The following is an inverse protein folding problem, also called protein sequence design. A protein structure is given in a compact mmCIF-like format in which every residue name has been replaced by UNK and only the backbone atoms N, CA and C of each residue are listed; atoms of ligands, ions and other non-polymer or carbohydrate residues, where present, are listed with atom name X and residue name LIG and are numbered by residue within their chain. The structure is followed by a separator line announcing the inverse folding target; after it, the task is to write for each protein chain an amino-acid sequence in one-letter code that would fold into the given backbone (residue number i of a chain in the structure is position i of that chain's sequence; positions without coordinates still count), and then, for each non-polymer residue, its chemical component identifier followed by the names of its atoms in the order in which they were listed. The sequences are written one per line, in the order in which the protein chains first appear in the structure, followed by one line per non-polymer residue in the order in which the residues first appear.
data_IF_407509459878
#
_entry.id   IF_407509459878
#
_cell.length_a   1.000
_cell.length_b   1.000
_cell.length_c   1.000
_cell.angle_alpha   90.00
_cell.angle_beta   90.00
_cell.angle_gamma   90.00
#
_symmetry.space_group_name_H-M   'P 1'
#
loop_
_entity.id
_entity.type
_entity.pdbx_description
1 polymer ?
#
# COMPACT_ATOMS: atom_id res chain seq x y z
N UNK A 1 -21.71 21.62 -15.07
CA UNK A 1 -23.27 21.78 -14.63
C UNK A 1 -23.76 20.35 -14.53
N UNK A 2 -23.59 19.18 -13.68
CA UNK A 2 -23.12 17.79 -13.47
C UNK A 2 -24.29 17.99 -11.89
N UNK A 3 -25.90 17.79 -12.36
CA UNK A 3 -26.54 17.13 -11.00
C UNK A 3 -25.67 16.03 -10.76
N UNK A 4 -25.26 15.93 -9.51
CA UNK A 4 -25.81 15.00 -8.44
C UNK A 4 -26.57 15.21 -7.49
N UNK A 5 -27.31 14.05 -7.58
CA UNK A 5 -28.89 13.95 -6.95
C UNK A 5 -28.18 13.42 -5.32
N UNK A 6 -28.58 14.89 -4.73
CA UNK A 6 -28.72 14.69 -2.83
C UNK A 6 -29.78 13.96 -2.66
N UNK A 7 -30.55 12.86 -2.32
CA UNK A 7 -31.40 12.23 -1.86
C UNK A 7 -31.84 12.09 -0.06
N UNK A 8 -30.87 13.12 0.18
CA UNK A 8 -31.16 13.03 1.72
C UNK A 8 -31.52 14.73 2.54
N UNK A 9 -31.54 15.57 1.65
CA UNK A 9 -31.21 16.90 1.90
C UNK A 9 -32.24 17.92 2.10
N UNK A 10 -33.40 17.10 1.99
CA UNK A 10 -34.78 17.61 1.76
C UNK A 10 -35.52 17.97 3.28
N UNK A 11 -34.56 17.82 4.25
CA UNK A 11 -35.09 18.56 5.82
C UNK A 11 -33.94 19.63 6.55
N UNK A 12 -32.74 20.29 5.75
CA UNK A 12 -32.12 20.98 6.66
C UNK A 12 -33.20 22.45 6.78
N UNK A 13 -32.78 22.87 7.56
CA UNK A 13 -32.87 24.43 8.05
C UNK A 13 -32.31 25.22 8.26
N UNK A 14 -31.89 26.46 7.44
CA UNK A 14 -30.92 26.82 8.15
C UNK A 14 -31.06 27.75 9.23
N UNK A 15 -30.45 28.03 10.29
CA UNK A 15 -30.54 28.08 11.44
C UNK A 15 -29.37 29.45 11.91
N UNK A 16 -28.24 30.32 10.98
CA UNK A 16 -27.35 31.40 10.58
C UNK A 16 -28.09 32.12 11.58
N UNK A 17 -29.21 32.51 11.30
CA UNK A 17 -29.26 34.38 11.66
C UNK A 17 -29.79 34.11 13.02
N UNK A 18 -30.22 32.85 13.46
CA UNK A 18 -31.13 33.00 14.82
C UNK A 18 -29.68 32.44 15.78
N UNK A 19 -29.04 31.54 15.75
CA UNK A 19 -27.79 31.27 16.13
C UNK A 19 -26.87 32.26 16.57
N UNK A 20 -26.29 33.23 15.39
CA UNK A 20 -25.89 34.41 15.41
C UNK A 20 -26.63 35.45 16.26
N UNK A 21 -27.81 36.18 16.47
CA UNK A 21 -28.51 36.37 17.37
C UNK A 21 -28.53 36.05 19.07
N UNK A 22 -28.95 34.24 19.09
CA UNK A 22 -28.67 33.76 20.50
C UNK A 22 -27.08 34.17 20.84
N UNK A 23 -26.39 33.99 20.27
CA UNK A 23 -24.80 34.20 20.27
C UNK A 23 -24.53 35.54 21.08
N UNK A 24 -25.29 36.88 20.45
CA UNK A 24 -24.92 37.94 20.63
C UNK A 24 -25.64 38.49 22.26
N UNK A 25 -26.33 37.78 22.34
CA UNK A 25 -26.84 37.66 24.04
C UNK A 25 -25.70 37.18 24.92
N UNK A 26 -25.08 36.24 25.22
CA UNK A 26 -24.35 35.55 25.84
C UNK A 26 -23.42 36.39 26.44
N UNK A 27 -23.00 36.83 28.12
CA UNK A 27 -22.26 37.77 28.16
C UNK A 27 -20.57 37.43 28.73
N UNK A 28 -19.92 38.62 28.18
CA UNK A 28 -18.71 38.40 28.29
C UNK A 28 -18.23 37.61 29.53
N UNK A 29 -17.25 36.62 28.47
CA UNK A 29 -16.61 35.12 29.79
C UNK A 29 -17.23 34.27 29.98
N UNK A 30 -18.76 34.06 29.78
CA UNK A 30 -19.71 32.81 29.34
C UNK A 30 -19.38 32.22 28.21
N UNK A 31 -19.10 30.66 28.57
CA UNK A 31 -19.06 29.33 27.55
C UNK A 31 -20.20 28.97 28.10
N UNK A 32 -21.50 28.55 26.92
CA UNK A 32 -22.69 28.42 26.75
C UNK A 32 -22.17 26.41 26.73
N UNK A 33 -22.60 25.13 27.47
CA UNK A 33 -22.36 24.31 27.22
C UNK A 33 -23.25 23.07 28.07
N UNK A 34 -22.80 21.84 27.72
CA UNK A 34 -23.63 21.04 28.73
C UNK A 34 -22.83 20.80 30.44
N UNK A 35 -23.48 21.45 31.41
CA UNK A 35 -23.64 20.89 32.34
C UNK A 35 -22.45 20.15 33.43
N UNK A 36 -22.74 18.90 32.20
CA UNK A 36 -21.59 17.51 31.92
C UNK A 36 -20.44 17.58 31.76
N UNK A 37 -20.25 18.60 30.34
CA UNK A 37 -19.03 18.68 29.64
C UNK A 37 -18.16 19.13 30.24
N UNK A 38 -16.94 18.89 30.72
CA UNK A 38 -15.15 19.68 31.04
C UNK A 38 -14.99 20.33 29.74
N UNK A 39 -14.94 21.49 30.16
CA UNK A 39 -14.04 22.26 29.07
C UNK A 39 -12.46 22.00 28.90
N UNK A 40 -12.02 20.91 29.84
CA UNK A 40 -10.67 20.23 29.89
C UNK A 40 -10.68 19.51 28.86
N UNK A 41 -11.75 18.91 28.26
CA UNK A 41 -11.69 18.03 26.94
C UNK A 41 -11.76 18.80 26.03
N UNK A 42 -11.99 19.84 25.84
CA UNK A 42 -11.87 21.07 24.92
C UNK A 42 -10.64 21.14 24.67
N UNK A 43 -9.45 20.89 25.44
CA UNK A 43 -8.45 21.70 24.84
C UNK A 43 -7.49 20.79 23.95
N UNK A 44 -7.88 19.45 23.32
CA UNK A 44 -7.78 18.62 22.44
C UNK A 44 -8.08 18.77 20.98
N UNK A 45 -9.34 19.70 21.66
CA UNK A 45 -10.14 20.38 19.97
C UNK A 45 -9.41 20.41 18.65
N UNK A 46 -9.30 19.84 17.67
CA UNK A 46 -9.04 20.51 16.70
C UNK A 46 -9.70 21.97 16.06
N UNK A 47 -8.59 22.73 15.12
CA UNK A 47 -9.25 23.98 15.05
C UNK A 47 -8.94 23.78 13.61
N UNK A 48 -10.17 24.32 12.63
CA UNK A 48 -10.74 24.75 11.19
C UNK A 48 -9.84 25.86 10.72
N UNK A 49 -9.15 25.82 9.44
CA UNK A 49 -8.33 26.87 9.01
C UNK A 49 -6.92 27.16 9.56
N UNK A 50 -6.61 26.46 10.81
CA UNK A 50 -5.54 26.25 11.26
C UNK A 50 -4.32 25.51 10.54
N UNK A 51 -3.23 26.01 10.42
CA UNK A 51 -2.09 25.51 9.58
C UNK A 51 -1.39 23.99 10.10
N UNK A 52 -1.31 24.20 11.42
CA UNK A 52 -0.94 23.36 12.40
C UNK A 52 -2.07 22.32 12.88
N UNK A 53 -3.45 22.39 12.74
CA UNK A 53 -4.15 21.77 13.38
C UNK A 53 -5.37 21.41 12.56
N UNK A 54 -5.10 21.90 11.39
CA UNK A 54 -6.55 20.89 10.17
C UNK A 54 -5.22 20.77 9.44
N UNK A 55 -5.38 19.52 9.20
CA UNK A 55 -5.17 18.07 8.04
C UNK A 55 -5.52 18.79 6.82
N UNK A 56 -6.76 19.00 6.31
CA UNK A 56 -7.24 19.57 5.37
C UNK A 56 -6.51 20.56 4.69
N UNK A 57 -5.77 21.28 5.16
CA UNK A 57 -4.42 22.22 4.79
C UNK A 57 -3.59 21.47 4.49
N UNK A 58 -2.93 20.10 4.27
CA UNK A 58 -1.81 19.72 3.60
C UNK A 58 -1.63 20.01 2.76
N UNK A 59 -0.27 20.40 2.05
CA UNK A 59 -0.20 20.39 0.76
C UNK A 59 0.55 19.49 -0.04
N UNK A 60 0.18 18.99 -0.92
CA UNK A 60 0.54 17.42 -1.58
C UNK A 60 1.10 18.32 -2.60
N UNK A 61 2.06 17.73 -3.27
CA UNK A 61 2.88 17.28 -4.55
C UNK A 61 2.20 17.04 -5.92
N UNK A 62 1.83 17.45 -7.03
CA UNK A 62 1.25 16.81 -7.92
C UNK A 62 1.22 14.91 -7.91
N UNK A 63 2.82 14.83 -7.72
CA UNK A 63 3.46 13.49 -7.92
C UNK A 63 2.83 12.55 -6.86
N UNK A 64 2.84 13.58 -5.07
CA UNK A 64 1.90 12.39 -4.25
C UNK A 64 0.36 12.48 -4.35
N UNK A 65 -0.18 13.26 -4.98
CA UNK A 65 -1.80 13.11 -5.60
C UNK A 65 -1.66 11.78 -6.04
N UNK A 66 -1.11 12.07 -7.13
CA UNK A 66 -1.24 10.97 -8.30
C UNK A 66 -0.69 9.81 -8.65
N UNK A 67 0.14 9.71 -6.92
CA UNK A 67 0.86 8.49 -6.85
C UNK A 67 -0.08 7.03 -7.26
N UNK A 68 0.00 6.26 -7.88
CA UNK A 68 -0.37 4.87 -8.58
C UNK A 68 0.22 3.46 -7.90
N UNK A 69 -0.07 2.67 -6.82
CA UNK A 69 0.42 1.45 -6.55
C UNK A 69 0.67 0.31 -7.50
N UNK A 70 -0.12 0.50 -8.55
CA UNK A 70 -0.59 -0.64 -9.24
C UNK A 70 0.46 -0.49 -10.57
N UNK A 71 1.34 0.21 -11.05
CA UNK A 71 2.32 0.79 -11.67
C UNK A 71 3.34 -0.29 -11.86
N UNK A 72 3.75 -0.83 -12.31
CA UNK A 72 5.14 -1.80 -12.68
C UNK A 72 6.21 -0.82 -12.27
N UNK A 73 6.91 -1.73 -11.06
CA UNK A 73 8.29 -1.32 -10.68
C UNK A 73 9.26 -2.18 -11.18
N UNK A 74 10.66 -1.14 -11.15
CA UNK A 74 11.38 -2.04 -11.55
C UNK A 74 12.38 -2.59 -10.36
N UNK A 75 13.38 -3.65 -10.18
CA UNK A 75 14.15 -3.96 -9.52
C UNK A 75 14.35 -3.11 -8.29
N UNK A 76 15.42 -2.06 -8.34
CA UNK A 76 15.82 -1.11 -7.90
C UNK A 76 14.67 -0.20 -6.83
N UNK A 77 13.92 0.18 -7.64
CA UNK A 77 12.75 0.88 -6.83
C UNK A 77 11.83 -0.01 -5.96
N UNK A 78 11.47 -1.56 -6.48
CA UNK A 78 11.53 -2.31 -5.39
C UNK A 78 11.92 -2.34 -4.00
N UNK A 79 13.36 -3.52 -4.68
CA UNK A 79 14.00 -2.97 -3.27
C UNK A 79 13.90 -1.77 -2.75
N UNK A 80 14.41 -0.24 -3.08
CA UNK A 80 14.70 1.26 -2.43
C UNK A 80 13.03 1.20 -1.42
N UNK A 81 11.75 0.39 -1.76
CA UNK A 81 10.90 0.84 -1.03
C UNK A 81 10.70 -0.28 -0.03
N UNK A 82 11.10 -1.55 0.02
CA UNK A 82 11.24 -2.16 0.97
C UNK A 82 12.49 -1.95 2.03
N UNK A 83 13.60 -1.35 2.05
CA UNK A 83 15.12 -0.41 2.60
C UNK A 83 13.84 0.56 3.23
N UNK A 84 13.44 1.35 2.61
CA UNK A 84 12.80 2.36 2.80
C UNK A 84 11.81 1.98 4.01
N UNK A 85 10.71 1.18 3.96
CA UNK A 85 9.39 0.67 4.45
C UNK A 85 10.39 0.48 6.01
N UNK A 86 11.27 -0.57 5.69
CA UNK A 86 11.97 -0.79 6.98
C UNK A 86 12.83 -0.16 7.73
N UNK A 87 13.07 0.94 7.45
CA UNK A 87 13.46 1.97 8.45
C UNK A 87 12.91 2.43 9.33
N UNK A 88 11.52 2.77 7.92
CA UNK A 88 10.31 3.47 8.52
C UNK A 88 9.84 2.51 9.66
N UNK A 89 9.75 1.16 9.64
CA UNK A 89 9.58 0.30 11.09
C UNK A 89 10.64 0.40 12.15
N UNK A 90 11.65 1.10 12.14
CA UNK A 90 12.42 1.46 13.02
C UNK A 90 12.72 2.50 13.56
N UNK A 91 12.04 3.56 13.18
CA UNK A 91 11.54 4.94 13.49
C UNK A 91 10.76 4.50 14.01
N UNK A 92 9.69 3.99 13.85
CA UNK A 92 8.09 3.67 14.42
C UNK A 92 9.10 3.06 15.87
N UNK A 93 9.37 1.63 15.94
CA UNK A 93 10.23 1.38 17.26
C UNK A 93 10.81 2.35 18.17
N UNK A 94 11.72 3.12 17.73
CA UNK A 94 12.08 4.26 17.99
C UNK A 94 11.09 6.00 18.33
N UNK A 95 10.21 5.36 18.89
CA UNK A 95 9.26 6.49 19.02
C UNK A 95 8.71 7.35 18.09
N UNK A 96 8.56 7.06 16.90
CA UNK A 96 8.03 8.27 16.14
C UNK A 96 6.60 7.44 16.29
N UNK A 97 5.78 8.29 15.51
CA UNK A 97 4.05 8.05 15.25
C UNK A 97 4.37 6.65 14.28
N UNK A 98 3.06 6.37 13.77
CA UNK A 98 3.09 4.64 13.09
C UNK A 98 2.27 5.56 11.95
N UNK A 99 1.49 6.56 12.52
CA UNK A 99 0.87 7.48 10.84
C UNK A 99 2.19 8.34 10.66
N UNK A 100 2.94 8.67 10.90
CA UNK A 100 4.05 9.39 10.31
C UNK A 100 5.20 8.50 9.60
N UNK A 101 5.07 7.19 9.85
CA UNK A 101 6.20 6.33 9.43
C UNK A 101 5.62 5.20 8.32
N UNK A 102 5.13 4.73 8.96
CA UNK A 102 4.95 3.05 8.27
C UNK A 102 3.34 3.56 7.52
N UNK A 103 2.61 3.94 8.06
CA UNK A 103 1.37 4.34 7.24
C UNK A 103 1.44 5.71 6.53
N UNK A 104 2.66 6.27 6.49
CA UNK A 104 2.66 6.95 5.05
C UNK A 104 3.28 6.64 4.11
N UNK A 105 3.46 5.36 4.29
CA UNK A 105 4.06 4.35 2.95
C UNK A 105 2.47 4.08 2.19
N UNK A 106 2.24 4.76 0.28
CA UNK A 106 0.90 4.52 -0.35
C UNK A 106 0.65 2.95 -0.54
N UNK A 107 1.63 1.94 -0.59
CA UNK A 107 1.54 0.83 -0.70
C UNK A 107 0.79 0.25 0.55
N UNK A 108 1.17 0.48 2.07
CA UNK A 108 0.86 -0.03 2.94
C UNK A 108 -0.62 0.12 3.38
N UNK A 109 -1.10 1.90 2.74
CA UNK A 109 -2.48 2.26 3.04
C UNK A 109 -3.30 1.21 2.19
N UNK A 110 -2.94 1.13 1.28
CA UNK A 110 -3.78 0.08 -0.16
C UNK A 110 -4.05 -0.95 0.29
N UNK A 111 -3.17 -1.88 1.09
CA UNK A 111 -3.15 -3.04 1.78
C UNK A 111 -4.02 -3.11 2.23
N UNK A 112 -4.03 -2.30 3.79
CA UNK A 112 -4.56 -1.92 4.73
C UNK A 112 -6.00 -1.96 4.79
N UNK A 113 -5.86 -0.66 3.64
CA UNK A 113 -8.13 -0.16 3.29
C UNK A 113 -8.73 -1.49 2.62
N UNK A 114 -7.90 -2.08 1.76
CA UNK A 114 -8.60 -3.23 0.92
C UNK A 114 -9.08 -4.36 2.00
N UNK A 115 -7.81 -4.84 2.80
CA UNK A 115 -8.01 -5.83 4.05
C UNK A 115 -8.93 -5.45 4.72
N UNK A 116 -9.22 -3.91 5.15
CA UNK A 116 -10.65 -3.59 6.10
C UNK A 116 -11.89 -3.61 5.61
N UNK A 117 -11.50 -3.53 4.27
CA UNK A 117 -13.24 -3.20 3.14
C UNK A 117 -13.72 -4.90 3.35
N UNK A 118 -13.05 -6.07 3.71
CA UNK A 118 -13.70 -7.60 4.16
C UNK A 118 -12.60 -8.28 4.80
N UNK A 119 -12.58 -8.43 5.71
CA UNK A 119 -11.25 -9.14 6.74
C UNK A 119 -11.44 -10.69 6.73
N UNK A 120 -12.47 -10.82 6.31
CA UNK A 120 -13.21 -12.38 6.25
C UNK A 120 -12.81 -13.42 5.12
N UNK A 121 -12.30 -12.55 3.92
CA UNK A 121 -11.69 -13.09 2.66
C UNK A 121 -10.27 -13.41 3.71
N UNK A 122 -9.45 -12.68 4.16
CA UNK A 122 -8.08 -12.99 4.63
C UNK A 122 -6.99 -12.47 4.07
N UNK A 123 -6.09 -12.92 3.52
CA UNK A 123 -4.86 -12.67 2.43
C UNK A 123 -5.47 -12.80 0.95
N UNK A 124 -6.22 -12.87 0.71
CA UNK A 124 -6.92 -12.66 -0.52
C UNK A 124 -7.24 -11.44 -0.68
N UNK A 125 -7.67 -10.98 -0.03
CA UNK A 125 -8.10 -9.14 -0.37
C UNK A 125 -6.86 -7.74 -0.35
N UNK A 126 -6.01 -8.58 0.37
CA UNK A 126 -4.45 -7.72 0.76
C UNK A 126 -3.99 -7.45 -0.83
N UNK A 127 -4.13 -6.48 -1.43
CA UNK A 127 -3.91 -6.31 -2.50
C UNK A 127 -3.47 -4.67 -2.91
N UNK A 128 -2.74 -4.44 -3.50
CA UNK A 128 -2.53 -2.55 -4.01
C UNK A 128 -3.21 -2.23 -5.06
N UNK A 129 -4.50 -3.22 -5.33
CA UNK A 129 -5.49 -2.75 -6.36
C UNK A 129 -7.07 -2.53 -5.51
N UNK A 130 -8.02 -2.12 -6.47
CA UNK A 130 -9.32 -2.24 -5.19
C UNK A 130 -9.92 -3.29 -6.09
N UNK A 131 -10.30 -4.68 -5.82
CA UNK A 131 -10.71 -5.94 -5.68
C UNK A 131 -12.12 -5.62 -6.58
N UNK A 132 -12.77 -4.51 -6.24
CA UNK A 132 -13.97 -4.48 -7.12
C UNK A 132 -13.27 -4.21 -8.80
N UNK A 133 -12.14 -3.92 -9.04
CA UNK A 133 -11.44 -3.47 -10.41
C UNK A 133 -11.82 -4.69 -11.30
N UNK A 134 -12.47 -4.84 -12.24
CA UNK A 134 -12.54 -5.72 -13.12
C UNK A 134 -11.57 -6.19 -14.03
N UNK A 135 -10.50 -5.46 -14.10
CA UNK A 135 -9.58 -5.49 -15.33
C UNK A 135 -8.18 -5.83 -14.65
N UNK A 136 -8.14 -6.38 -13.25
CA UNK A 136 -6.82 -6.96 -12.58
C UNK A 136 -7.50 -8.61 -12.69
N UNK A 137 -8.34 -9.32 -12.05
CA UNK A 137 -8.52 -10.65 -12.59
C UNK A 137 -8.10 -11.20 -13.82
N UNK A 138 -8.07 -10.39 -14.94
CA UNK A 138 -7.80 -10.76 -16.46
C UNK A 138 -5.82 -10.60 -16.13
N UNK A 139 -5.28 -9.60 -15.12
CA UNK A 139 -4.23 -9.58 -14.93
C UNK A 139 -3.32 -11.06 -14.16
N UNK A 140 -4.28 -10.65 -12.85
CA UNK A 140 -3.32 -11.83 -12.60
C UNK A 140 -3.87 -13.29 -13.24
N UNK A 141 -4.78 -13.62 -14.14
CA UNK A 141 -5.36 -14.73 -14.93
C UNK A 141 -4.25 -14.90 -16.59
N UNK A 142 -4.06 -13.60 -16.77
CA UNK A 142 -2.40 -13.17 -17.41
C UNK A 142 -1.30 -13.78 -16.71
N UNK A 143 -1.17 -13.20 -15.54
CA UNK A 143 0.25 -13.58 -14.97
C UNK A 143 0.76 -15.34 -15.16
N UNK A 144 -0.29 -16.26 -14.51
CA UNK A 144 -0.51 -17.68 -14.46
C UNK A 144 0.21 -18.31 -16.47
N UNK A 145 -0.42 -17.71 -17.08
CA UNK A 145 -0.21 -17.60 -18.34
C UNK A 145 1.12 -17.12 -19.03
N UNK A 146 2.10 -16.44 -18.44
CA UNK A 146 3.12 -15.88 -18.64
C UNK A 146 4.23 -17.47 -18.22
N UNK A 147 3.99 -18.55 -17.47
CA UNK A 147 5.31 -19.56 -17.53
C UNK A 147 4.59 -20.47 -19.34
N UNK A 148 3.21 -20.28 -19.58
CA UNK A 148 3.23 -21.02 -20.79
C UNK A 148 3.48 -20.06 -22.06
N UNK A 149 3.59 -18.72 -22.40
CA UNK A 149 3.92 -17.75 -23.47
C UNK A 149 5.47 -18.18 -23.11
N UNK A 150 6.32 -17.81 -22.34
CA UNK A 150 7.34 -18.10 -22.23
C UNK A 150 7.93 -19.67 -22.63
N UNK A 151 7.79 -20.38 -22.38
CA UNK A 151 7.78 -21.58 -23.21
C UNK A 151 7.19 -21.99 -24.59
N UNK A 152 5.75 -21.37 -25.25
CA UNK A 152 5.32 -21.13 -26.25
C UNK A 152 6.71 -20.22 -27.11
N UNK A 153 7.28 -19.32 -26.57
CA UNK A 153 8.39 -18.15 -27.43
C UNK A 153 9.60 -19.21 -27.25
N UNK A 154 9.86 -19.71 -26.47
CA UNK A 154 11.34 -20.80 -26.16
C UNK A 154 10.99 -21.74 -27.34
N UNK A 155 9.69 -22.34 -27.65
CA UNK A 155 9.72 -23.51 -28.92
C UNK A 155 9.15 -22.62 -30.16
N UNK A 156 8.63 -21.39 -30.24
CA UNK A 156 8.49 -20.89 -31.25
C UNK A 156 10.10 -20.45 -31.75
N UNK A 157 11.07 -19.33 -31.16
CA UNK A 157 12.19 -19.18 -31.22
C UNK A 157 13.32 -19.80 -31.94
N UNK A 158 12.80 -21.62 -31.52
CA UNK A 158 13.64 -22.50 -31.97
C UNK A 158 13.31 -22.43 -33.57
N UNK A 159 12.11 -22.20 -33.57
CA UNK A 159 11.77 -22.39 -34.93
C UNK A 159 11.41 -21.44 -36.28
N UNK A 160 11.80 -20.42 -35.93
CA UNK A 160 12.18 -18.98 -36.67
C UNK A 160 13.67 -18.76 -36.67
N UNK A 161 14.44 -19.74 -37.54
CA UNK A 161 15.82 -19.15 -38.47
C UNK A 161 15.03 -18.30 -39.55
N UNK A 162 15.15 -17.27 -40.03
CA UNK A 162 14.47 -16.80 -40.93
C UNK A 162 13.02 -15.84 -40.99
N UNK A 163 13.59 -14.40 -41.09
CA UNK A 163 13.10 -13.10 -41.55
C UNK A 163 12.85 -11.85 -41.20
N UNK A 164 13.61 -10.81 -41.73
CA UNK A 164 13.98 -9.37 -41.38
C UNK A 164 12.92 -8.77 -41.46
N UNK A 165 11.40 -9.14 -40.42
CA UNK A 165 11.03 -7.98 -39.64
C UNK A 165 11.05 -8.05 -38.11
N UNK A 166 12.21 -8.04 -37.63
CA UNK A 166 12.48 -8.75 -36.22
C UNK A 166 12.37 -7.53 -35.33
N UNK A 167 13.45 -6.26 -35.84
CA UNK A 167 13.84 -5.18 -34.94
C UNK A 167 12.55 -5.00 -34.00
N UNK A 168 11.44 -4.39 -34.91
CA UNK A 168 10.33 -3.86 -33.78
C UNK A 168 9.78 -4.89 -33.39
N UNK A 169 8.95 -5.86 -33.82
CA UNK A 169 8.49 -6.82 -32.94
C UNK A 169 9.09 -7.37 -32.03
N UNK A 170 10.43 -7.75 -32.15
CA UNK A 170 11.35 -8.42 -31.15
C UNK A 170 11.18 -7.35 -29.63
N UNK A 171 11.86 -5.89 -30.26
CA UNK A 171 11.60 -4.64 -29.19
C UNK A 171 10.10 -4.51 -28.34
N UNK A 172 9.06 -4.91 -29.55
CA UNK A 172 7.81 -4.77 -28.12
C UNK A 172 7.31 -5.71 -27.54
N UNK A 173 8.14 -7.22 -27.81
CA UNK A 173 7.86 -8.23 -26.97
C UNK A 173 8.83 -8.35 -25.70
N UNK A 174 10.05 -7.64 -26.02
CA UNK A 174 10.98 -7.23 -24.83
C UNK A 174 10.55 -6.66 -24.04
N UNK A 175 9.55 -5.42 -24.20
CA UNK A 175 9.01 -4.18 -23.63
C UNK A 175 7.80 -4.89 -23.03
N UNK A 176 6.96 -5.83 -23.48
CA UNK A 176 6.17 -6.17 -22.75
C UNK A 176 6.35 -7.17 -21.38
N UNK A 177 7.32 -8.07 -22.26
CA UNK A 177 7.91 -8.88 -20.77
C UNK A 177 8.74 -8.29 -20.06
N UNK A 178 9.19 -7.31 -19.93
CA UNK A 178 9.73 -6.71 -19.10
C UNK A 178 8.74 -5.47 -17.96
N UNK A 179 7.63 -5.04 -19.04
CA UNK A 179 6.34 -5.20 -17.75
C UNK A 179 6.00 -5.72 -17.02
N UNK A 180 5.74 -7.15 -17.81
CA UNK A 180 5.10 -8.41 -17.04
C UNK A 180 6.29 -8.22 -15.60
N UNK A 181 7.38 -8.73 -15.80
CA UNK A 181 8.33 -9.05 -15.00
C UNK A 181 8.81 -7.44 -13.54
N UNK A 182 8.06 -7.07 -14.16
CA UNK A 182 8.02 -5.40 -13.03
C UNK A 182 6.85 -5.60 -12.33
N UNK A 183 5.44 -6.08 -13.11
CA UNK A 183 4.26 -6.20 -12.26
C UNK A 183 4.42 -7.32 -11.25
N UNK A 184 5.41 -8.43 -11.42
CA UNK A 184 5.53 -9.45 -10.44
C UNK A 184 6.33 -9.10 -9.05
N UNK A 185 7.33 -8.42 -9.53
CA UNK A 185 8.03 -7.77 -8.18
C UNK A 185 6.89 -6.86 -7.80
N UNK A 186 6.17 -6.11 -7.83
CA UNK A 186 5.21 -5.30 -7.65
C UNK A 186 4.17 -6.55 -6.51
N UNK A 187 3.48 -7.25 -7.37
CA UNK A 187 2.14 -7.78 -7.00
C UNK A 187 2.58 -9.47 -6.02
N UNK A 188 3.53 -9.97 -6.63
CA UNK A 188 3.88 -10.94 -5.31
C UNK A 188 5.24 -10.68 -4.65
N UNK A 189 6.57 -9.79 -5.07
CA UNK A 189 7.41 -9.86 -4.13
C UNK A 189 7.12 -8.78 -3.30
N UNK A 190 6.95 -7.61 -3.93
CA UNK A 190 6.50 -6.39 -2.83
C UNK A 190 5.06 -6.56 -1.75
N UNK A 191 4.38 -6.91 -2.45
CA UNK A 191 3.23 -7.52 -1.59
C UNK A 191 3.68 -8.35 -0.65
N UNK A 192 4.17 -9.66 -0.74
CA UNK A 192 4.60 -10.66 0.34
C UNK A 192 5.67 -10.03 1.30
N UNK A 193 6.59 -9.02 1.12
CA UNK A 193 7.18 -8.38 1.68
C UNK A 193 5.96 -7.20 3.02
N UNK A 194 5.33 -6.79 2.35
CA UNK A 194 4.42 -5.87 3.46
C UNK A 194 3.69 -6.53 4.01
N UNK A 195 2.88 -8.05 3.28
CA UNK A 195 2.45 -8.41 4.51
C UNK A 195 3.34 -9.03 5.92
N UNK A 196 4.67 -9.69 5.78
CA UNK A 196 5.32 -9.62 6.63
C UNK A 196 4.98 -8.80 7.75
N UNK A 197 5.46 -7.34 7.29
CA UNK A 197 5.94 -5.91 7.68
C UNK A 197 4.41 -5.92 8.60
N UNK A 198 3.45 -5.68 8.43
CA UNK A 198 2.03 -5.27 8.64
C UNK A 198 1.80 -7.10 9.64
N UNK A 199 1.93 -8.44 10.00
CA UNK A 199 2.05 -9.06 10.44
C UNK A 199 2.99 -8.81 12.02
N UNK A 200 4.52 -8.19 11.82
CA UNK A 200 5.38 -7.90 12.98
C UNK A 200 4.54 -6.78 13.39
N UNK A 201 4.05 -5.85 13.03
CA UNK A 201 2.96 -4.16 13.34
C UNK A 201 2.34 -5.08 13.88
N UNK A 202 1.55 -5.75 14.13
CA UNK A 202 0.68 -6.89 14.57
C UNK A 202 0.65 -7.23 15.81
N UNK A 203 2.26 -7.67 15.98
CA UNK A 203 2.50 -8.35 16.59
C UNK A 203 3.12 -7.63 17.95
N UNK A 204 3.71 -6.18 17.27
CA UNK A 204 4.12 -5.34 18.51
C UNK A 204 3.00 -4.69 18.54
N UNK A 205 1.82 -4.12 18.50
CA UNK A 205 0.72 -3.65 18.67
C UNK A 205 -0.14 -4.62 19.44
N UNK A 206 -0.21 -5.62 19.65
CA UNK A 206 -0.70 -6.63 20.19
C UNK A 206 0.32 -7.03 21.77
N UNK A 207 1.46 -6.79 21.87
CA UNK A 207 2.35 -6.81 22.65
C UNK A 207 2.05 -4.97 23.39
N UNK A 208 2.11 -4.06 23.01
CA UNK A 208 1.72 -3.19 23.65
C UNK A 208 0.64 -2.75 24.40
N UNK A 209 -0.80 -3.96 24.29
CA UNK A 209 -1.85 -4.31 24.71
C UNK A 209 -2.01 -4.98 25.73
N UNK A 210 -0.45 -5.88 25.91
CA UNK A 210 -0.69 -6.87 27.37
C UNK A 210 -0.16 -5.71 28.25
N UNK A 211 0.00 -4.53 28.35
CA UNK A 211 0.02 -3.53 29.30
C UNK A 211 1.67 -3.51 29.73
N UNK A 212 2.56 -3.93 29.06
CA UNK A 212 4.23 -4.10 29.29
C UNK A 212 4.77 -2.63 28.57
N UNK A 213 3.86 -2.02 28.09
CA UNK A 213 4.65 -0.94 27.18
C UNK A 213 3.37 -0.05 27.44
N UNK A 214 4.02 1.41 27.63
CA UNK A 214 2.86 2.62 27.71
C UNK A 214 3.30 3.32 26.65
N UNK A 215 1.69 3.51 25.98
CA UNK A 215 1.19 3.94 24.84
C UNK A 215 1.73 5.19 24.66
N UNK A 216 1.84 5.93 23.44
CA UNK A 216 2.46 7.39 23.18
C UNK A 216 3.96 7.71 24.63
N UNK A 217 4.56 6.51 24.83
CA UNK A 217 5.63 7.20 25.54
C UNK A 217 6.76 5.78 25.20
N UNK A 218 5.97 5.00 25.05
CA UNK A 218 7.49 3.64 24.95
C UNK A 218 7.14 3.31 23.64
N UNK A 219 6.11 3.53 22.85
CA UNK A 219 5.56 2.99 21.37
C UNK A 219 4.34 3.61 20.93
N UNK A 220 4.17 4.20 19.73
CA UNK A 220 3.10 4.70 19.25
C UNK A 220 2.09 3.58 18.69
N UNK A 221 1.18 3.37 18.46
CA UNK A 221 -0.24 2.54 18.41
C UNK A 221 -1.03 2.91 17.61
N UNK A 222 -1.37 4.54 17.16
CA UNK A 222 -1.98 4.94 17.19
C UNK A 222 -2.23 4.46 15.18
N UNK A 223 -3.23 3.59 14.91
CA UNK A 223 -3.47 2.94 13.83
C UNK A 223 -4.47 3.99 12.32
N UNK A 224 -5.13 4.58 12.87
CA UNK A 224 -6.02 5.56 11.70
C UNK A 224 -7.36 4.76 11.59
N UNK A 225 -7.38 3.60 12.77
CA UNK A 225 -8.24 2.87 12.51
C UNK A 225 -8.44 1.57 11.44
N UNK A 226 -7.21 1.43 10.86
CA UNK A 226 -6.55 0.68 10.18
C UNK A 226 -6.46 -0.63 11.31
N UNK A 227 -6.59 -2.17 10.16
CA UNK A 227 -6.62 -3.34 11.35
C UNK A 227 -5.70 -4.14 10.40
N UNK A 228 -4.59 -4.71 11.10
CA UNK A 228 -3.24 -5.37 10.46
C UNK A 228 -3.58 -6.68 10.93
N UNK A 229 -4.20 -7.35 9.68
CA UNK A 229 -4.23 -8.49 9.42
C UNK A 229 -3.92 -9.81 10.85
N UNK A 230 -5.09 -9.06 11.52
CA UNK A 230 -5.72 -9.29 12.34
C UNK A 230 -6.50 -10.92 12.18
N UNK A 231 -7.34 -11.09 11.42
CA UNK A 231 -7.67 -12.57 10.31
C UNK A 231 -6.88 -13.56 10.27
N UNK A 232 -5.24 -13.15 9.34
CA UNK A 232 -4.71 -13.67 9.08
C UNK A 232 -3.68 -14.61 9.39
N UNK A 233 -4.01 -15.82 9.61
CA UNK A 233 -2.97 -17.50 9.70
C UNK A 233 -1.55 -16.88 9.20
N UNK A 234 -0.37 -16.77 10.51
CA UNK A 234 0.90 -16.18 10.31
C UNK A 234 1.55 -17.32 9.16
N UNK A 235 0.99 -18.72 9.20
CA UNK A 235 1.43 -20.01 7.98
C UNK A 235 1.27 -19.59 6.83
N UNK A 236 -0.11 -18.91 6.23
CA UNK A 236 -0.41 -18.03 4.52
C UNK A 236 0.43 -16.84 4.46
N UNK A 237 0.71 -16.44 5.42
CA UNK A 237 1.76 -15.32 5.17
C UNK A 237 3.14 -15.78 5.00
N UNK A 238 3.40 -16.73 5.62
CA UNK A 238 4.85 -17.45 5.76
C UNK A 238 5.41 -18.03 4.28
N UNK A 239 3.93 -19.03 4.11
CA UNK A 239 3.92 -19.31 2.68
C UNK A 239 3.75 -18.23 1.28
N UNK A 240 3.33 -17.47 1.68
CA UNK A 240 3.63 -16.19 0.49
C UNK A 240 5.15 -15.78 0.59
N UNK A 241 5.78 -15.34 1.63
CA UNK A 241 7.14 -14.95 1.25
C UNK A 241 7.88 -16.15 0.62
N UNK A 242 8.04 -17.21 1.15
CA UNK A 242 8.57 -18.58 0.69
C UNK A 242 8.30 -18.60 -0.82
N UNK A 243 7.11 -18.56 -1.55
CA UNK A 243 6.69 -18.35 -2.78
C UNK A 243 7.56 -17.30 -3.69
N UNK A 244 7.65 -16.30 -2.78
CA UNK A 244 8.55 -15.06 -3.54
C UNK A 244 10.15 -15.45 -3.37
N UNK A 245 10.10 -16.02 -2.55
CA UNK A 245 11.91 -16.14 -1.98
C UNK A 245 12.09 -17.17 -3.39
N UNK A 246 11.74 -18.49 -3.14
CA UNK A 246 11.33 -19.43 -4.52
C UNK A 246 11.44 -18.77 -5.96
N UNK A 247 10.31 -17.85 -6.16
CA UNK A 247 10.42 -17.08 -7.31
C UNK A 247 11.81 -16.34 -7.97
N UNK A 248 12.00 -15.45 -6.89
CA UNK A 248 13.59 -14.88 -6.82
C UNK A 248 14.95 -16.09 -6.98
N UNK A 249 15.10 -16.73 -6.93
CA UNK A 249 15.85 -17.83 -6.44
C UNK A 249 15.96 -18.32 -8.02
N UNK A 250 14.74 -18.32 -8.44
CA UNK A 250 14.32 -19.09 -9.86
C UNK A 250 14.71 -18.04 -10.90
N UNK A 251 14.24 -17.23 -11.21
CA UNK A 251 14.95 -16.35 -11.68
C UNK A 251 16.15 -15.83 -11.89
N UNK A 252 17.12 -15.21 -10.64
CA UNK A 252 18.42 -14.79 -10.65
C UNK A 252 19.27 -15.94 -10.48
N UNK A 253 18.78 -17.35 -10.03
CA UNK A 253 19.79 -18.31 -10.29
C UNK A 253 20.38 -18.97 -11.91
N UNK A 254 19.22 -18.11 -12.90
CA UNK A 254 19.30 -18.72 -14.36
C UNK A 254 20.17 -17.78 -14.47
N UNK A 255 20.54 -16.25 -14.13
CA UNK A 255 21.11 -15.77 -14.64
C UNK A 255 22.56 -16.07 -14.39
N UNK A 256 22.76 -16.39 -13.35
CA UNK A 256 23.85 -16.72 -12.47
C UNK A 256 24.48 -17.72 -13.28
N UNK A 257 23.83 -19.25 -13.61
CA UNK A 257 24.19 -19.85 -14.27
C UNK A 257 24.71 -20.02 -16.12
N UNK A 258 24.03 -18.82 -16.50
CA UNK A 258 24.14 -18.54 -18.36
C UNK A 258 25.43 -17.59 -17.86
N UNK A 259 25.43 -17.04 -17.07
CA UNK A 259 27.30 -16.16 -17.37
C UNK A 259 28.27 -17.06 -16.89
N UNK A 260 28.22 -18.03 -16.04
CA UNK A 260 29.35 -19.12 -15.87
C UNK A 260 29.30 -20.32 -17.37
N UNK A 261 28.30 -20.16 -17.93
CA UNK A 261 28.45 -20.87 -19.46
C UNK A 261 29.51 -20.38 -20.40
N UNK A 262 28.78 -18.76 -20.28
CA UNK A 262 29.39 -17.96 -21.66
C UNK A 262 31.16 -17.55 -20.83
N UNK A 263 31.60 -17.53 -19.86
CA UNK A 263 33.01 -17.34 -19.01
C UNK A 263 34.04 -18.78 -19.52
N UNK A 264 33.12 -19.86 -19.55
CA UNK A 264 33.92 -21.02 -19.76
C UNK A 264 33.88 -21.27 -20.80
N UNK A 265 33.07 -20.86 -21.88
CA UNK A 265 33.29 -20.84 -23.10
C UNK A 265 34.03 -20.03 -24.35
N UNK A 266 34.45 -18.98 -23.03
CA UNK A 266 35.90 -17.75 -23.96
C UNK A 266 37.07 -18.55 -23.71
N UNK A 267 37.11 -19.27 -22.53
CA UNK A 267 38.89 -19.72 -22.47
C UNK A 267 38.74 -20.98 -22.97
N UNK A 268 38.05 -21.52 -24.10
CA UNK A 268 38.29 -22.62 -24.60
C UNK A 268 38.35 -22.45 -25.75
N UNK A 269 38.98 -20.78 -26.56
CA UNK A 269 39.28 -20.62 -28.32
C UNK A 269 40.79 -20.31 -28.13
#
# INVERSE_FOLDING_TARGET
MSSDSTSSESDCIDITAEFLQAAKNIPNGQVVKSDLFSLLEGTRGLEILNLKLDTTLIKLSKEEENFNTELPLNLDYTLSICDKLLRHVFLWLNNSTLTSTVLSCRYMENLLVNYSKNVLFGINVCNFFDPADDEINIIIEKQQNISQIARKLKDYNFQLKNRENRENSESELMKEMNENQNLVLVHKILRSFFLGICHFILFSLTLSHTGLLLEEEDINTQSMDLTFLDYVDLKLILKEISSSIDWLENEFNYEMSSEIDKIENVELK
#
